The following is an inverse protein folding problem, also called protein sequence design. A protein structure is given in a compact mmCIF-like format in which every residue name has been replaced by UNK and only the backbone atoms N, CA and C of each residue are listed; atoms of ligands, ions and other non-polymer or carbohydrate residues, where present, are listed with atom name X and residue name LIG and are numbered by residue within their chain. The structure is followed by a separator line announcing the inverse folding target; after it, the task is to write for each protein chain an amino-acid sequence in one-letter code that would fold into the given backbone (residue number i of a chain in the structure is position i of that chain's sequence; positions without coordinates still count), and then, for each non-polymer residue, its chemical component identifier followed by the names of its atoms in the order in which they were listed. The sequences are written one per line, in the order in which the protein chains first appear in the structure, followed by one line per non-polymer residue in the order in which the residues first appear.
data_IF_926221941959
#
_entry.id   IF_926221941959
#
_cell.length_a   1.000
_cell.length_b   1.000
_cell.length_c   1.000
_cell.angle_alpha   90.00
_cell.angle_beta   90.00
_cell.angle_gamma   90.00
#
_symmetry.space_group_name_H-M   'P 1'
#
loop_
_entity.id
_entity.type
_entity.pdbx_description
1 polymer ?
#
# COMPACT_ATOMS: atom_id res chain seq x y z
N UNK A 1 -0.50 -2.91 -15.62
CA UNK A 1 -0.62 -1.79 -16.65
C UNK A 1 0.09 -0.74 -16.04
N UNK A 2 0.06 -0.52 -14.96
CA UNK A 2 0.50 0.88 -14.65
C UNK A 2 2.24 0.82 -15.16
N UNK A 3 2.70 0.00 -14.54
CA UNK A 3 4.27 -0.73 -15.02
C UNK A 3 4.54 -0.59 -16.17
N UNK A 4 3.72 -1.21 -17.10
CA UNK A 4 3.65 -1.57 -18.40
C UNK A 4 3.30 0.06 -19.12
N UNK A 5 2.81 0.78 -18.75
CA UNK A 5 2.72 2.23 -19.01
C UNK A 5 3.71 3.16 -18.79
N UNK A 6 4.40 2.84 -18.22
CA UNK A 6 5.69 3.49 -17.84
C UNK A 6 6.68 2.99 -18.14
N UNK A 7 6.76 1.98 -18.63
CA UNK A 7 8.13 1.17 -19.08
C UNK A 7 8.33 0.98 -20.63
N UNK A 8 6.73 1.13 -21.38
CA UNK A 8 6.57 1.15 -22.61
C UNK A 8 6.67 2.18 -23.54
N UNK A 9 7.26 3.25 -22.87
CA UNK A 9 7.80 4.24 -23.38
C UNK A 9 6.83 5.47 -24.74
N UNK A 10 6.18 4.85 -24.95
CA UNK A 10 5.20 4.98 -26.08
C UNK A 10 3.94 6.09 -25.85
N UNK A 11 3.29 5.36 -24.39
CA UNK A 11 2.21 6.35 -23.93
C UNK A 11 2.56 7.02 -22.68
N UNK A 12 3.71 8.04 -22.99
CA UNK A 12 3.82 8.82 -21.67
C UNK A 12 2.84 9.69 -21.48
N UNK A 13 2.14 10.77 -21.79
CA UNK A 13 0.74 11.26 -21.76
C UNK A 13 0.11 10.64 -20.66
N UNK A 14 -0.16 8.96 -21.24
CA UNK A 14 -1.25 8.53 -20.52
C UNK A 14 -0.71 8.09 -19.30
N UNK A 15 0.09 7.75 -19.15
CA UNK A 15 1.09 7.35 -18.02
C UNK A 15 1.31 8.65 -16.98
N UNK A 16 1.18 9.49 -17.53
CA UNK A 16 1.84 10.65 -16.62
C UNK A 16 -0.07 11.42 -15.87
N UNK A 17 -1.13 11.12 -17.09
CA UNK A 17 -2.59 11.80 -16.87
C UNK A 17 -2.78 10.12 -15.22
N UNK A 18 -2.03 8.89 -15.90
CA UNK A 18 -2.90 8.00 -15.01
C UNK A 18 -2.23 8.05 -13.47
N UNK A 19 -0.72 8.59 -13.14
CA UNK A 19 -0.03 8.47 -12.21
C UNK A 19 -0.61 9.88 -10.98
N UNK A 20 -0.87 10.87 -11.94
CA UNK A 20 -1.62 12.00 -11.32
C UNK A 20 -2.89 12.62 -11.04
N UNK A 21 -3.40 12.75 -12.62
CA UNK A 21 -4.91 12.94 -12.52
C UNK A 21 -5.85 12.21 -12.13
N UNK A 22 -5.48 10.95 -12.50
CA UNK A 22 -6.66 10.01 -12.42
C UNK A 22 -6.27 9.03 -10.97
N UNK A 23 -5.33 9.24 -10.63
CA UNK A 23 -4.43 8.46 -9.15
C UNK A 23 -5.66 9.86 -7.95
N UNK A 24 -5.08 11.01 -8.13
CA UNK A 24 -5.80 12.23 -7.56
C UNK A 24 -7.37 11.66 -7.42
N UNK A 25 -7.88 11.86 -7.97
CA UNK A 25 -9.26 11.89 -8.36
C UNK A 25 -9.72 10.40 -7.66
N UNK A 26 -9.10 9.11 -8.02
CA UNK A 26 -9.69 8.31 -7.61
C UNK A 26 -9.34 7.91 -5.95
N UNK A 27 -8.09 8.39 -5.89
CA UNK A 27 -7.69 8.69 -4.14
C UNK A 27 -9.08 9.36 -3.28
N UNK A 28 -9.43 10.00 -3.74
CA UNK A 28 -10.43 11.17 -3.11
C UNK A 28 -11.79 10.33 -3.16
N UNK A 29 -12.13 9.68 -4.14
CA UNK A 29 -13.30 8.88 -4.20
C UNK A 29 -13.55 7.55 -3.13
N UNK A 30 -12.01 6.80 -3.21
CA UNK A 30 -11.65 5.98 -2.45
C UNK A 30 -11.42 6.64 -0.55
N UNK A 31 -11.39 7.32 -0.27
CA UNK A 31 -10.73 7.76 0.53
C UNK A 31 -12.83 8.63 0.95
N UNK A 32 -13.44 9.20 0.48
CA UNK A 32 -14.62 9.38 0.91
C UNK A 32 -15.84 8.41 0.89
N UNK A 33 -15.39 6.97 0.48
CA UNK A 33 -16.45 6.00 0.41
C UNK A 33 -15.93 4.93 1.81
N UNK A 34 -14.47 4.97 1.71
CA UNK A 34 -13.85 4.38 3.05
C UNK A 34 -14.73 5.35 4.15
N UNK A 35 -14.62 6.34 4.20
CA UNK A 35 -14.35 6.87 5.25
C UNK A 35 -15.99 6.99 5.46
N UNK A 36 -17.12 7.30 4.59
CA UNK A 36 -18.20 7.27 5.18
C UNK A 36 -18.44 5.67 5.60
N UNK A 37 -17.86 4.64 5.26
CA UNK A 37 -18.32 3.74 5.70
C UNK A 37 -17.86 2.95 6.86
N UNK A 38 -17.13 3.92 7.81
CA UNK A 38 -16.49 3.97 9.17
C UNK A 38 -17.49 4.73 9.90
N UNK A 39 -18.63 3.86 10.46
CA UNK A 39 -19.89 4.44 11.14
C UNK A 39 -18.77 4.31 12.91
N UNK A 40 -19.55 4.97 13.88
CA UNK A 40 -18.24 4.83 14.79
C UNK A 40 -18.72 3.38 16.21
N UNK A 41 -20.10 3.31 15.54
CA UNK A 41 -20.51 1.72 16.07
C UNK A 41 -19.84 0.13 15.49
N UNK A 42 -19.61 0.67 13.93
CA UNK A 42 -18.49 -0.24 12.84
C UNK A 42 -16.81 -0.14 13.50
N UNK A 43 -16.59 0.80 14.01
CA UNK A 43 -15.25 1.51 14.22
C UNK A 43 -14.63 1.18 15.69
N UNK A 44 -15.39 1.42 16.79
CA UNK A 44 -15.33 0.78 17.87
C UNK A 44 -16.04 -0.53 18.21
N UNK A 45 -15.99 -1.66 17.46
CA UNK A 45 -16.22 -2.76 17.56
C UNK A 45 -14.97 -3.38 17.78
N UNK A 46 -14.65 -4.13 18.92
CA UNK A 46 -14.02 -5.06 19.35
C UNK A 46 -13.16 -5.99 18.75
N UNK A 47 -13.68 -6.36 17.60
CA UNK A 47 -12.86 -7.13 16.51
C UNK A 47 -12.54 -6.12 15.30
N UNK A 48 -12.65 -4.62 15.23
CA UNK A 48 -12.35 -3.85 14.56
C UNK A 48 -11.37 -3.34 15.17
N UNK A 49 -10.76 -2.97 16.20
CA UNK A 49 -9.54 -2.72 17.28
C UNK A 49 -8.59 -4.29 16.98
N UNK A 50 -9.22 -5.13 17.37
CA UNK A 50 -8.19 -6.33 17.09
C UNK A 50 -7.37 -6.85 15.75
N UNK A 51 -8.07 -6.21 14.85
CA UNK A 51 -7.43 -5.93 13.12
C UNK A 51 -6.36 -4.69 13.08
N UNK A 52 -6.60 -3.51 13.83
CA UNK A 52 -5.66 -2.76 13.72
C UNK A 52 -4.37 -3.56 14.66
N UNK A 53 -4.92 -3.83 15.99
CA UNK A 53 -3.93 -4.17 16.55
C UNK A 53 -2.89 -5.56 16.22
N UNK A 54 -3.18 -5.96 15.21
CA UNK A 54 -2.86 -7.26 14.41
C UNK A 54 -1.91 -6.56 13.25
N UNK A 55 -2.79 -5.76 12.74
CA UNK A 55 -1.77 -4.85 11.92
C UNK A 55 -0.73 -4.43 11.86
N UNK A 56 -0.52 -3.66 12.97
CA UNK A 56 0.43 -3.06 13.81
C UNK A 56 1.60 -4.12 14.34
N UNK A 57 1.29 -5.24 14.81
CA UNK A 57 2.17 -6.11 14.98
C UNK A 57 2.68 -7.12 13.74
N UNK A 58 2.06 -6.85 12.70
CA UNK A 58 2.52 -7.70 11.19
C UNK A 58 3.22 -6.48 10.47
N UNK A 59 2.80 -5.23 10.75
CA UNK A 59 4.33 -4.73 10.01
C UNK A 59 5.37 -4.74 10.80
N UNK A 60 5.43 -4.81 12.37
CA UNK A 60 6.81 -4.83 12.83
C UNK A 60 7.65 -5.95 12.29
N UNK A 61 6.61 -7.07 12.48
CA UNK A 61 7.35 -8.62 11.96
C UNK A 61 7.43 -8.68 10.85
N UNK A 62 6.73 -8.23 9.62
CA UNK A 62 7.31 -7.82 8.21
C UNK A 62 8.59 -6.63 7.78
N UNK A 63 8.84 -6.08 9.19
CA UNK A 63 9.80 -5.03 8.69
C UNK A 63 11.06 -5.91 9.32
N UNK A 64 10.74 -6.51 10.43
CA UNK A 64 12.37 -7.27 11.20
C UNK A 64 12.38 -8.63 9.99
N UNK A 65 11.71 -9.36 9.42
CA UNK A 65 11.64 -10.12 8.48
C UNK A 65 12.56 -9.86 7.56
N UNK A 66 11.97 -8.51 6.71
CA UNK A 66 12.63 -8.22 5.48
C UNK A 66 14.28 -7.65 5.75
N UNK A 67 14.61 -7.27 7.22
CA UNK A 67 15.87 -6.91 7.20
C UNK A 67 16.58 -8.36 7.39
N UNK A 68 16.09 -9.12 8.37
CA UNK A 68 16.61 -10.69 8.65
C UNK A 68 16.54 -11.47 7.16
N UNK A 69 16.01 -11.59 5.88
CA UNK A 69 16.27 -11.59 4.81
C UNK A 69 17.30 -11.08 4.01
N UNK A 70 17.22 -9.47 4.14
CA UNK A 70 18.48 -9.11 3.65
C UNK A 70 19.47 -9.15 4.14
N UNK A 71 20.09 -9.72 5.14
CA UNK A 71 21.44 -10.04 5.86
C UNK A 71 21.39 -11.23 5.86
N UNK A 72 20.63 -12.25 5.12
CA UNK A 72 20.99 -13.41 4.96
C UNK A 72 21.10 -13.31 3.27
N UNK A 73 20.94 -12.30 2.36
CA UNK A 73 21.45 -11.94 1.20
C UNK A 73 22.54 -11.76 1.30
N UNK A 74 22.50 -10.84 2.06
CA UNK A 74 24.32 -10.27 2.23
C UNK A 74 25.35 -11.27 3.09
N UNK A 75 25.29 -12.45 3.15
CA UNK A 75 26.04 -13.78 3.69
C UNK A 75 25.99 -14.51 2.71
N UNK A 76 25.51 -14.36 1.51
CA UNK A 76 25.39 -15.18 -0.15
C UNK A 76 26.24 -14.31 -1.08
N UNK A 77 25.73 -12.99 -1.40
CA UNK A 77 26.18 -12.12 -2.12
C UNK A 77 27.05 -11.16 -1.34
N UNK A 78 27.74 -10.80 -2.33
CA UNK A 78 28.94 -10.66 -1.99
C UNK A 78 28.73 -8.25 -2.33
N UNK A 79 27.88 -7.94 -3.29
CA UNK A 79 27.61 -6.70 -3.44
C UNK A 79 26.53 -6.79 -2.76
#
# INVERSE_FOLDING_TARGET
LGNLMKESGVVERLSKAAQNELNNIVVIFLGTTVGATATADAFLNWQTLSILCVGIVAFGVGSAGGVLQAKLMNLFLKE
#
